data_IF_028137641808
#
_entry.id   IF_028137641808
#
_cell.length_a   1.000
_cell.length_b   1.000
_cell.length_c   1.000
_cell.angle_alpha   90.00
_cell.angle_beta   90.00
_cell.angle_gamma   90.00
#
_symmetry.space_group_name_H-M   'P 1'
#
loop_
_entity.id
_entity.type
_entity.pdbx_description
1 polymer ?
#
# COMPACT_ATOMS: atom_id res chain seq x y z
N UNK A 1 -14.91 -14.88 -0.99
CA UNK A 1 -14.16 -15.22 -0.13
C UNK A 1 -13.04 -14.19 -0.33
N UNK A 2 -12.10 -13.73 0.69
CA UNK A 2 -11.61 -12.63 1.00
C UNK A 2 -9.87 -12.94 0.24
N UNK A 3 -9.73 -12.25 -0.81
CA UNK A 3 -8.43 -12.39 -1.40
C UNK A 3 -7.50 -12.48 -0.90
N UNK A 4 -7.12 -11.27 0.68
CA UNK A 4 -6.39 -11.79 1.38
C UNK A 4 -6.31 -13.07 2.06
N UNK A 5 -6.83 -13.68 2.32
CA UNK A 5 -7.02 -15.01 2.78
C UNK A 5 -6.00 -15.72 1.63
N UNK A 6 -6.16 -15.55 0.64
CA UNK A 6 -5.57 -16.17 -0.14
C UNK A 6 -3.93 -15.65 -0.52
N UNK A 7 -3.64 -14.39 -0.25
CA UNK A 7 -2.53 -13.78 -0.52
C UNK A 7 -1.37 -13.15 0.76
N UNK A 8 -2.06 -13.95 1.67
CA UNK A 8 -1.76 -13.61 3.03
C UNK A 8 -0.85 -14.81 3.27
N UNK A 9 0.55 -14.94 3.71
CA UNK A 9 1.30 -15.76 4.57
C UNK A 9 0.53 -15.85 6.03
N UNK A 10 0.28 -16.71 6.76
CA UNK A 10 -0.71 -16.98 7.85
C UNK A 10 0.78 -17.76 9.00
N UNK A 11 1.35 -18.79 8.51
CA UNK A 11 2.22 -19.50 9.31
C UNK A 11 3.63 -18.79 9.82
N UNK A 12 4.06 -18.31 8.14
CA UNK A 12 5.43 -17.92 8.75
C UNK A 12 5.82 -16.39 8.63
N UNK A 13 6.76 -15.81 8.98
CA UNK A 13 7.03 -14.66 10.00
C UNK A 13 7.41 -13.51 8.23
N UNK A 14 7.89 -14.87 7.45
CA UNK A 14 8.47 -14.22 6.03
C UNK A 14 8.04 -15.27 4.36
N UNK A 15 8.32 -14.21 3.46
CA UNK A 15 7.75 -14.76 2.13
C UNK A 15 8.67 -15.55 1.38
N UNK A 16 9.19 -16.63 1.38
CA UNK A 16 10.14 -17.20 0.79
C UNK A 16 9.66 -17.48 -1.44
N UNK A 17 10.71 -17.61 -1.85
CA UNK A 17 10.49 -17.43 -2.97
C UNK A 17 9.39 -18.53 -3.66
N UNK A 18 9.88 -19.53 -3.39
CA UNK A 18 8.60 -20.82 -3.60
C UNK A 18 6.88 -19.99 -2.85
N UNK A 19 6.94 -19.20 -2.12
CA UNK A 19 5.41 -19.28 -1.81
C UNK A 19 4.67 -18.36 -2.48
N UNK A 20 3.19 -19.18 -2.75
CA UNK A 20 2.48 -18.26 -3.29
C UNK A 20 1.30 -17.11 -2.74
N UNK A 21 1.87 -15.86 -2.30
CA UNK A 21 2.07 -15.02 -0.88
C UNK A 21 2.10 -13.60 -1.46
N UNK A 22 1.86 -12.62 -1.67
CA UNK A 22 2.29 -11.39 -1.56
C UNK A 22 2.50 -10.63 -0.06
N UNK A 23 2.02 -11.62 1.00
CA UNK A 23 1.86 -10.32 1.89
C UNK A 23 2.05 -11.28 2.99
N UNK A 24 2.77 -10.75 4.24
CA UNK A 24 2.13 -11.03 5.88
C UNK A 24 1.31 -10.78 6.50
N UNK A 25 0.71 -11.44 7.48
CA UNK A 25 -0.02 -11.26 8.14
C UNK A 25 0.47 -10.47 8.97
N UNK A 26 1.71 -10.47 9.89
CA UNK A 26 2.14 -8.75 10.55
C UNK A 26 1.72 -7.28 9.00
N UNK A 27 2.08 -7.58 7.93
CA UNK A 27 1.42 -6.46 7.41
C UNK A 27 0.18 -6.29 7.00
N UNK A 28 -0.69 -6.87 6.91
CA UNK A 28 -2.31 -6.91 6.24
C UNK A 28 -2.70 -6.23 8.13
N UNK A 29 -1.88 -6.92 9.12
CA UNK A 29 -2.30 -6.38 10.27
C UNK A 29 -1.80 -4.81 10.54
N UNK A 30 -1.33 -4.66 10.19
CA UNK A 30 -0.49 -2.90 10.33
C UNK A 30 -1.42 -2.51 9.37
N UNK A 31 -1.48 -2.54 8.15
CA UNK A 31 -2.21 -1.63 7.24
C UNK A 31 -3.83 -1.83 7.61
N UNK A 32 -4.49 -2.64 8.22
CA UNK A 32 -5.60 -2.62 9.12
C UNK A 32 -5.44 -1.79 10.01
N UNK A 33 -4.95 -1.94 10.93
CA UNK A 33 -4.77 -1.01 12.12
C UNK A 33 -4.60 0.61 11.78
N UNK A 34 -3.55 0.90 11.06
CA UNK A 34 -3.20 2.19 9.99
C UNK A 34 -4.81 3.10 9.70
N UNK A 35 -5.78 2.18 9.08
CA UNK A 35 -6.91 2.65 8.89
C UNK A 35 -7.77 2.67 9.98
N UNK A 36 -7.91 1.66 10.75
CA UNK A 36 -9.16 1.99 11.79
C UNK A 36 -8.42 2.88 12.93
N UNK A 37 -7.38 3.26 12.77
CA UNK A 37 -6.90 4.41 13.85
C UNK A 37 -7.65 5.83 13.44
N UNK A 38 -8.13 5.98 12.32
CA UNK A 38 -8.66 7.05 12.40
C UNK A 38 -10.08 7.16 11.93
N UNK A 39 -10.57 5.90 12.09
CA UNK A 39 -12.30 5.43 12.84
C UNK A 39 -12.23 4.88 14.21
N UNK A 40 -11.15 5.53 14.73
CA UNK A 40 -11.92 5.71 16.70
C UNK A 40 -11.65 4.38 16.88
N UNK A 41 -11.29 3.35 16.10
CA UNK A 41 -10.27 1.76 16.79
C UNK A 41 -10.95 0.80 15.96
N UNK A 42 -11.86 -0.14 16.88
CA UNK A 42 -12.28 -1.47 16.00
C UNK A 42 -13.71 -1.25 17.06
N UNK A 43 -14.48 -1.66 16.22
CA UNK A 43 -15.78 -2.42 16.94
C UNK A 43 -17.09 -2.69 15.45
N UNK A 44 -18.03 -2.92 15.64
CA UNK A 44 -19.06 -3.40 14.66
C UNK A 44 -19.13 -2.78 13.45
N UNK A 45 -19.50 -1.22 13.22
CA UNK A 45 -20.17 -0.71 12.29
C UNK A 45 -18.12 -0.09 12.21
N UNK A 46 -17.24 -0.17 12.54
CA UNK A 46 -15.82 -0.07 11.84
C UNK A 46 -15.71 -1.05 11.20
N UNK A 47 -15.62 -1.77 11.44
CA UNK A 47 -15.45 -3.12 10.37
C UNK A 47 -15.74 -3.12 9.14
N UNK A 48 -17.45 -2.87 9.13
CA UNK A 48 -18.17 -3.00 7.63
C UNK A 48 -17.73 -1.89 6.96
N UNK A 49 -16.96 -0.63 7.27
CA UNK A 49 -16.23 0.41 6.70
C UNK A 49 -14.59 -0.38 6.41
N UNK A 50 -14.17 -0.65 7.56
CA UNK A 50 -12.76 -1.47 7.23
C UNK A 50 -12.77 -2.20 5.55
N UNK A 51 -13.87 -3.20 5.96
CA UNK A 51 -13.86 -4.21 5.13
C UNK A 51 -14.19 -3.91 3.34
N UNK A 52 -15.27 -2.72 3.93
CA UNK A 52 -15.86 -2.23 2.52
C UNK A 52 -14.66 -1.16 1.60
N UNK A 53 -13.65 -0.61 2.45
CA UNK A 53 -12.38 -0.16 1.73
C UNK A 53 -11.30 -0.93 1.42
N UNK A 54 -11.26 -1.83 2.31
CA UNK A 54 -10.22 -2.80 1.27
C UNK A 54 -10.49 -3.54 0.31
N UNK A 55 -12.31 -4.42 0.30
CA UNK A 55 -12.54 -4.74 -0.86
C UNK A 55 -12.58 -3.58 -1.82
N UNK A 56 -12.87 -2.27 -1.71
CA UNK A 56 -12.56 -1.47 -3.07
C UNK A 56 -11.27 -1.09 -3.60
N UNK A 57 -10.54 -1.36 -2.79
CA UNK A 57 -9.14 -1.36 -2.85
C UNK A 57 -8.26 -2.29 -3.65
N UNK A 58 -9.06 -3.76 -3.02
CA UNK A 58 -8.45 -4.99 -3.59
C UNK A 58 -9.05 -4.99 -5.53
N UNK A 59 -10.25 -4.36 -5.80
CA UNK A 59 -11.06 -4.17 -6.83
C UNK A 59 -9.79 -3.59 -7.88
N UNK A 60 -9.14 -2.61 -7.20
CA UNK A 60 -8.34 -1.96 -8.32
C UNK A 60 -7.10 -2.66 -8.72
N UNK A 61 -6.65 -3.84 -8.11
CA UNK A 61 -5.52 -4.54 -8.30
C UNK A 61 -5.99 -5.89 -9.41
N UNK A 62 -5.89 -5.79 -10.28
CA UNK A 62 -6.14 -7.26 -10.88
C UNK A 62 -5.06 -8.11 -10.67
N UNK A 63 -4.17 -8.46 -10.58
CA UNK A 63 -3.12 -8.94 -9.88
C UNK A 63 -3.37 -9.83 -8.82
N UNK A 64 -3.99 -8.94 -8.11
CA UNK A 64 -4.25 -9.79 -6.27
C UNK A 64 -5.59 -10.65 -6.87
N UNK A 65 -6.52 -10.29 -7.62
CA UNK A 65 -7.66 -11.25 -7.87
C UNK A 65 -6.79 -12.24 -8.83
N UNK A 66 -6.07 -12.43 -9.58
CA UNK A 66 -5.29 -13.24 -10.52
C UNK A 66 -4.58 -14.45 -10.17
N UNK A 67 -3.75 -13.74 -8.75
CA UNK A 67 -2.69 -14.56 -8.26
C UNK A 67 -3.40 -16.11 -7.67
N UNK A 68 -4.24 -15.49 -6.70
CA UNK A 68 -4.78 -16.96 -5.92
C UNK A 68 -5.34 -17.90 -7.28
N UNK A 69 -5.89 -17.63 -8.34
CA UNK A 69 -5.91 -18.08 -9.60
C UNK A 69 -4.94 -19.15 -10.16
N UNK A 70 -3.46 -18.67 -9.97
CA UNK A 70 -2.69 -19.13 -10.70
C UNK A 70 -2.34 -18.59 -11.96
N UNK A 71 -3.28 -17.36 -12.37
CA UNK A 71 -2.64 -16.56 -13.61
C UNK A 71 -1.72 -16.01 -13.18
N UNK A 72 -1.45 -15.28 -12.57
CA UNK A 72 -0.21 -14.89 -12.56
C UNK A 72 0.94 -14.93 -10.96
N UNK A 73 2.53 -15.12 -11.52
CA UNK A 73 2.89 -15.83 -10.17
C UNK A 73 3.50 -14.81 -8.94
N UNK A 74 3.01 -14.88 -8.20
CA UNK A 74 3.16 -14.06 -6.98
C UNK A 74 5.02 -13.79 -6.75
N UNK A 75 6.04 -15.08 -7.04
CA UNK A 75 7.19 -14.41 -7.56
C UNK A 75 7.69 -13.20 -8.07
N UNK A 76 6.73 -13.46 -9.67
CA UNK A 76 7.24 -12.32 -10.67
C UNK A 76 6.70 -11.33 -9.86
N UNK A 77 5.60 -11.05 -9.50
CA UNK A 77 4.54 -10.20 -8.60
C UNK A 77 5.96 -9.26 -7.71
N UNK A 78 6.85 -10.08 -6.77
CA UNK A 78 7.26 -9.48 -6.19
C UNK A 78 8.57 -9.31 -6.67
N UNK A 79 8.89 -9.64 -7.92
CA UNK A 79 10.23 -9.11 -8.54
C UNK A 79 10.04 -7.84 -8.95
N UNK A 80 8.82 -7.75 -10.00
CA UNK A 80 8.39 -6.88 -10.99
C UNK A 80 7.36 -5.99 -10.66
N UNK A 81 6.47 -5.67 -9.77
CA UNK A 81 5.91 -4.88 -9.20
C UNK A 81 5.64 -4.46 -7.76
N UNK A 82 5.60 -3.54 -7.34
CA UNK A 82 5.73 -2.69 -6.29
C UNK A 82 4.52 -2.65 -5.53
N UNK A 83 3.21 -2.84 -5.97
CA UNK A 83 2.22 -3.41 -5.42
C UNK A 83 1.94 -4.96 -4.58
N UNK A 84 3.03 -5.28 -4.54
CA UNK A 84 3.68 -7.39 -4.22
C UNK A 84 4.19 -6.73 -3.04
N UNK A 85 4.21 -5.72 -2.83
CA UNK A 85 4.64 -5.72 -1.37
C UNK A 85 4.66 -4.89 -0.09
N UNK A 86 4.58 -5.32 0.81
CA UNK A 86 3.55 -5.03 2.19
C UNK A 86 4.07 -3.35 2.88
N UNK A 87 4.91 -3.11 1.93
CA UNK A 87 5.09 -1.38 2.39
C UNK A 87 3.57 -0.59 1.59
N UNK A 88 3.34 -1.13 0.41
CA UNK A 88 2.54 -0.31 -0.32
C UNK A 88 1.06 -0.84 0.62
N UNK A 89 0.77 -1.67 0.82
CA UNK A 89 0.04 -2.11 2.30
C UNK A 89 -0.16 -1.53 2.82
N UNK A 90 0.69 -1.42 3.44
CA UNK A 90 1.00 -0.20 4.74
C UNK A 90 0.47 1.08 4.79
N UNK A 91 1.15 1.60 3.37
CA UNK A 91 0.86 2.93 2.87
C UNK A 91 -0.56 2.59 2.19
N UNK A 92 -1.14 2.33 1.41
CA UNK A 92 -2.57 2.41 1.40
C UNK A 92 -3.61 2.28 2.75
N UNK A 93 -2.94 1.92 3.64
CA UNK A 93 -3.86 1.80 5.27
C UNK A 93 -3.63 3.62 5.41
N UNK A 94 -2.57 3.55 5.35
CA UNK A 94 -2.24 5.33 5.70
C UNK A 94 -2.71 5.79 5.02
N UNK A 95 -2.72 5.90 3.64
CA UNK A 95 -3.42 7.32 3.15
C UNK A 95 -5.07 6.72 2.88
N UNK A 96 -5.46 5.90 2.74
CA UNK A 96 -6.70 5.22 3.21
C UNK A 96 -7.59 6.31 4.61
N UNK A 97 -6.63 6.06 5.55
CA UNK A 97 -7.56 6.74 6.88
C UNK A 97 -7.33 8.39 6.82
N UNK A 98 -6.29 9.18 6.03
CA UNK A 98 -6.94 10.21 5.31
C UNK A 98 -8.43 10.60 4.44
N UNK A 99 -9.01 9.64 3.38
CA UNK A 99 -9.88 9.73 2.97
C UNK A 99 -11.20 9.97 4.13
N UNK A 100 -11.37 9.08 5.01
CA UNK A 100 -11.87 9.37 6.25
C UNK A 100 -11.49 10.18 7.20
N UNK A 101 -10.24 10.67 7.69
CA UNK A 101 -9.98 12.08 8.53
C UNK A 101 -10.33 13.21 7.19
N UNK A 102 -10.11 13.25 6.55
CA UNK A 102 -10.02 14.83 5.24
C UNK A 102 -10.58 14.82 4.48
N UNK A 103 -11.44 14.04 3.89
CA UNK A 103 -12.03 13.87 2.68
C UNK A 103 -13.77 13.91 2.69
N UNK A 104 -14.51 14.82 1.92
CA UNK A 104 -15.72 15.18 1.92
C UNK A 104 -15.98 14.59 0.91
N UNK A 105 -15.54 14.52 -0.06
CA UNK A 105 -16.07 14.00 -1.51
C UNK A 105 -16.42 12.22 -1.30
N UNK A 106 -16.51 11.67 -2.50
CA UNK A 106 -16.64 10.44 -2.75
C UNK A 106 -15.41 9.48 -2.28
N UNK A 107 -15.74 8.48 -1.47
CA UNK A 107 -14.23 8.14 -0.91
C UNK A 107 -14.31 6.75 -2.12
N UNK A 108 -15.20 6.23 -2.69
CA UNK A 108 -14.88 5.23 -3.56
C UNK A 108 -14.04 5.36 -4.83
N UNK A 109 -14.71 6.73 -5.24
CA UNK A 109 -13.99 7.56 -6.82
C UNK A 109 -12.65 7.76 -6.35
N UNK A 110 -12.08 8.17 -5.15
CA UNK A 110 -11.01 8.28 -4.51
C UNK A 110 -9.73 6.94 -4.64
N UNK A 111 -10.62 5.81 -4.13
CA UNK A 111 -9.61 4.40 -4.24
C UNK A 111 -9.51 4.02 -6.18
N UNK A 112 -10.94 4.77 -6.48
CA UNK A 112 -10.61 3.77 -8.26
C UNK A 112 -9.33 4.64 -8.91
N UNK A 113 -8.86 5.73 -8.43
CA UNK A 113 -7.98 6.40 -9.08
C UNK A 113 -6.33 5.62 -8.85
N UNK A 114 -6.13 4.69 -8.02
CA UNK A 114 -5.32 3.54 -8.25
C UNK A 114 -4.99 2.62 -9.67
N UNK A 115 -5.89 2.55 -10.14
CA UNK A 115 -5.74 2.12 -11.28
C UNK A 115 -4.83 2.85 -12.47
N UNK A 116 -4.63 4.29 -12.31
CA UNK A 116 -3.64 5.40 -13.02
C UNK A 116 -2.58 4.95 -12.44
N UNK A 117 -2.40 4.55 -11.72
CA UNK A 117 -0.57 4.52 -11.06
C UNK A 117 0.16 3.53 -11.60
N UNK A 118 1.26 3.47 -12.12
CA UNK A 118 2.11 3.02 -13.20
C UNK A 118 3.08 1.91 -11.80
N UNK A 119 2.34 0.71 -11.21
CA UNK A 119 2.66 -0.10 -10.53
C UNK A 119 4.28 -0.84 -10.69
N UNK A 120 4.83 -0.99 -12.23
CA UNK A 120 5.91 -1.29 -12.54
C UNK A 120 7.44 -0.73 -12.08
N UNK A 121 8.17 -1.61 -11.21
CA UNK A 121 9.39 -1.20 -11.24
C UNK A 121 10.16 -0.53 -12.22
N UNK A 122 10.04 -0.86 -13.38
CA UNK A 122 10.61 -0.69 -14.71
C UNK A 122 10.41 0.56 -15.15
N UNK A 123 9.42 0.61 -15.44
CA UNK A 123 8.22 1.50 -16.34
C UNK A 123 8.43 3.05 -15.46
N UNK A 124 8.20 3.36 -14.58
CA UNK A 124 8.08 4.54 -13.25
C UNK A 124 9.40 5.17 -12.63
N UNK A 125 10.14 5.82 -13.31
CA UNK A 125 11.54 6.98 -12.19
C UNK A 125 10.35 7.29 -11.24
N UNK A 126 9.13 7.27 -11.15
CA UNK A 126 8.32 7.96 -9.78
C UNK A 126 8.70 7.18 -8.87
N UNK A 127 9.05 6.13 -8.82
CA UNK A 127 9.13 5.43 -7.37
C UNK A 127 10.88 5.19 -6.85
N UNK A 128 11.47 5.79 -7.63
CA UNK A 128 12.75 6.21 -7.15
C UNK A 128 12.52 7.30 -5.77
N UNK A 129 12.93 7.06 -4.58
CA UNK A 129 13.14 8.01 -3.50
C UNK A 129 11.90 8.25 -2.98
N UNK A 130 10.62 7.31 -4.14
CA UNK A 130 9.51 7.38 -3.30
C UNK A 130 9.32 5.89 -2.39
N UNK A 131 9.48 4.74 -3.47
CA UNK A 131 9.22 3.63 -2.35
C UNK A 131 10.53 2.46 -3.14
N UNK A 132 11.37 3.26 -3.86
CA UNK A 132 12.52 2.62 -4.68
C UNK A 132 13.95 2.68 -3.85
N UNK A 133 15.12 2.35 -3.37
CA UNK A 133 16.40 2.35 -3.06
C UNK A 133 17.00 1.73 -3.99
N UNK A 134 18.05 2.44 -4.73
CA UNK A 134 18.47 1.27 -5.88
C UNK A 134 18.02 0.25 -6.67
N UNK A 135 16.61 0.52 -6.37
CA UNK A 135 16.07 -0.36 -8.07
C UNK A 135 15.03 -1.84 -6.62
N UNK A 136 15.15 -1.49 -5.45
CA UNK A 136 14.61 -2.50 -4.65
C UNK A 136 13.71 -1.84 -3.92
N UNK A 137 12.72 -1.89 -3.23
CA UNK A 137 11.70 -1.60 -2.43
C UNK A 137 12.14 -1.49 -0.86
N UNK A 138 11.89 -0.38 -0.33
CA UNK A 138 12.69 0.06 0.96
C UNK A 138 11.44 -0.13 1.92
N UNK A 139 11.79 -1.03 3.13
CA UNK A 139 10.74 -0.82 4.22
C UNK A 139 11.23 0.03 5.35
N UNK A 140 11.80 1.36 5.10
CA UNK A 140 12.38 1.92 6.08
C UNK A 140 10.91 2.95 6.52
N UNK A 141 10.67 3.50 7.52
CA UNK A 141 9.56 4.63 7.34
C UNK A 141 9.53 5.64 6.76
N UNK A 142 10.39 5.95 6.35
CA UNK A 142 10.94 7.75 5.44
C UNK A 142 10.31 6.97 4.04
N UNK A 143 10.40 5.86 3.70
CA UNK A 143 9.77 5.58 2.41
C UNK A 143 8.57 4.77 2.52
N UNK A 144 8.07 4.66 3.46
CA UNK A 144 6.66 4.18 4.11
C UNK A 144 5.71 5.83 3.81
N UNK A 145 6.24 6.43 4.70
CA UNK A 145 5.69 7.52 4.73
C UNK A 145 5.33 8.64 3.69
N UNK A 146 6.31 8.84 1.71
CA UNK A 146 6.30 9.08 0.91
C UNK A 146 5.84 8.45 0.38
N UNK A 147 5.65 6.96 0.59
CA UNK A 147 4.82 6.23 -0.13
C UNK A 147 3.24 6.51 -0.17
N UNK A 148 2.75 6.56 1.32
CA UNK A 148 1.46 7.12 1.66
C UNK A 148 0.94 8.62 0.98
N UNK A 149 2.08 9.60 1.38
CA UNK A 149 1.95 10.62 0.96
C UNK A 149 1.70 10.68 -0.66
N UNK A 150 2.49 9.87 -1.34
CA UNK A 150 1.96 10.04 -3.06
C UNK A 150 0.47 9.44 -3.16
N UNK A 151 -0.05 8.43 -2.31
CA UNK A 151 -1.23 7.83 -2.96
C UNK A 151 -1.78 8.99 -1.98
N UNK A 152 -1.96 9.63 -1.21
CA UNK A 152 -3.08 10.64 -1.09
C UNK A 152 -3.14 11.48 -2.09
N UNK A 153 -2.23 12.05 -2.78
CA UNK A 153 -2.31 12.93 -3.86
C UNK A 153 -2.81 11.66 -5.23
N UNK A 154 -2.48 11.00 -5.03
CA UNK A 154 -3.35 10.06 -6.40
C UNK A 154 -4.80 9.70 -5.40
N UNK A 155 -5.39 10.39 -4.31
CA UNK A 155 -6.69 9.59 -3.78
C UNK A 155 -7.31 11.53 -3.99
N UNK A 156 -6.37 12.12 -4.49
CA UNK A 156 -7.00 13.91 -4.22
C UNK A 156 -6.50 14.43 -3.24
N UNK A 157 -6.17 14.20 -2.07
CA UNK A 157 -6.21 14.75 -0.72
C UNK A 157 -4.97 15.48 -0.86
N UNK A 158 -5.36 17.07 -0.26
CA UNK A 158 -3.58 17.59 -0.42
C UNK A 158 -2.96 17.77 0.56
N UNK A 159 -2.20 17.77 -0.01
CA UNK A 159 -0.60 17.49 1.00
C UNK A 159 -0.79 18.19 2.73
N UNK A 160 -0.67 17.33 3.40
CA UNK A 160 -0.02 17.90 4.97
C UNK A 160 1.24 19.13 4.46
N UNK A 161 0.94 20.16 4.63
CA UNK A 161 2.28 20.85 4.43
C UNK A 161 3.29 20.64 5.46
N UNK A 162 4.64 19.75 5.13
CA UNK A 162 5.72 19.35 5.64
C UNK A 162 6.98 20.27 5.64
N UNK A 163 7.08 20.84 6.48
CA UNK A 163 8.30 21.71 6.69
C UNK A 163 9.24 21.15 5.79
N UNK A 164 10.48 21.79 4.14
CA UNK A 164 11.49 20.88 4.20
C UNK A 164 12.36 20.44 4.34
N UNK A 165 12.48 18.84 4.37
CA UNK A 165 13.66 18.12 5.00
C UNK A 165 14.76 19.00 4.83
N UNK A 166 15.52 19.25 5.54
CA UNK A 166 16.66 19.47 5.54
C UNK A 166 17.63 18.99 4.65
N UNK A 167 18.08 19.32 3.70
CA UNK A 167 18.84 18.67 3.09
C UNK A 167 20.04 18.49 3.46
N UNK A 168 20.62 17.67 4.37
CA UNK A 168 21.94 17.50 4.94
C UNK A 168 23.19 18.01 3.66
N UNK A 169 23.34 18.53 4.00
CA UNK A 169 24.45 19.09 2.79
C UNK A 169 25.80 18.22 2.93
N UNK A 170 25.87 17.38 2.02
CA UNK A 170 27.11 16.33 1.37
C UNK A 170 28.18 17.46 1.82
N UNK A 171 28.94 17.99 3.03
CA UNK A 171 30.32 18.10 2.59
C UNK A 171 31.36 16.98 1.95
N UNK A 172 31.75 17.25 0.65
CA UNK A 172 32.92 16.89 0.72
C UNK A 172 34.09 17.82 0.94
N UNK A 173 34.66 17.03 2.00
CA UNK A 173 35.99 17.80 2.16
C UNK A 173 37.18 16.40 2.57
#
# INVERSE_FOLDING_TARGET
MCVFKALTEQEKRSITGRNNRLFTLSGLHRAIRRLSAALHGFGPEVEEIVVAYWASVVAQFRDWSEAPEGLVSCADLRRDVIHAHGVVLEALGIAGSAIFSEWSGDRRSSVEQLTTVGWSHKVSEMWGGVALVNGRVSKSHAHLTRTADYLRQVFGIAERSHPPAERSKRRAV
#
